data_IF_602466880761
#
_entry.id   IF_602466880761
#
_cell.length_a   1.000
_cell.length_b   1.000
_cell.length_c   1.000
_cell.angle_alpha   90.00
_cell.angle_beta   90.00
_cell.angle_gamma   90.00
#
_symmetry.space_group_name_H-M   'P 1'
#
loop_
_entity.id
_entity.type
_entity.pdbx_description
1 polymer ?
#
# COMPACT_ATOMS: atom_id res chain seq x y z
N UNK A 1 -5.17 1.38 11.00
CA UNK A 1 -4.41 0.71 9.70
C UNK A 1 -3.04 0.98 10.09
N UNK A 2 -2.49 2.26 10.15
CA UNK A 2 -0.75 2.29 10.42
C UNK A 2 -0.42 2.43 9.49
N UNK A 3 -0.94 2.64 8.47
CA UNK A 3 -0.41 2.45 6.94
C UNK A 3 -0.04 3.41 6.29
N UNK A 4 1.06 4.04 5.94
CA UNK A 4 1.41 5.31 6.04
C UNK A 4 2.17 5.36 4.56
N UNK A 5 1.61 6.18 3.38
CA UNK A 5 2.04 6.30 1.90
C UNK A 5 3.47 6.68 2.32
N UNK A 6 4.47 6.26 1.76
CA UNK A 6 5.74 7.19 1.75
C UNK A 6 6.23 7.33 2.71
N UNK A 7 6.23 7.36 3.98
CA UNK A 7 6.51 8.07 5.39
C UNK A 7 7.91 9.05 4.99
N UNK A 8 7.34 10.09 5.44
CA UNK A 8 8.35 11.59 5.28
C UNK A 8 9.54 10.90 7.15
N UNK A 9 10.52 12.37 6.89
CA UNK A 9 11.38 12.11 8.03
C UNK A 9 10.58 12.15 9.22
N UNK A 10 11.18 11.28 10.25
CA UNK A 10 10.59 10.93 11.40
C UNK A 10 8.91 10.82 11.99
N UNK A 11 8.19 10.24 10.84
CA UNK A 11 7.72 9.63 10.85
C UNK A 11 7.68 7.85 11.48
N UNK A 12 6.94 7.34 11.63
CA UNK A 12 6.83 5.64 12.80
C UNK A 12 7.15 4.92 11.61
N UNK A 13 7.93 4.09 11.70
CA UNK A 13 8.00 2.73 10.74
C UNK A 13 7.57 1.70 11.36
N UNK A 14 7.47 0.42 10.77
CA UNK A 14 7.51 -1.02 11.23
C UNK A 14 8.42 -1.88 10.42
N UNK A 15 8.41 -3.22 10.70
CA UNK A 15 9.69 -4.14 10.15
C UNK A 15 8.43 -4.36 8.76
N UNK A 16 6.96 -3.88 8.46
CA UNK A 16 6.33 -4.54 7.30
C UNK A 16 5.95 -3.09 6.41
N UNK A 17 6.44 -3.61 5.34
CA UNK A 17 5.75 -2.74 4.12
C UNK A 17 4.14 -3.13 3.49
N UNK A 18 3.78 -2.55 2.46
CA UNK A 18 2.76 -2.85 1.52
C UNK A 18 3.16 -3.37 0.59
N UNK A 19 3.12 -4.48 0.39
CA UNK A 19 3.34 -5.49 -0.42
C UNK A 19 2.68 -5.23 -2.12
N UNK A 20 1.49 -4.42 -2.44
CA UNK A 20 0.68 -4.14 -2.99
C UNK A 20 -0.28 -4.91 -3.73
N UNK A 21 -0.32 -5.87 -2.69
CA UNK A 21 -1.08 -6.83 -2.90
C UNK A 21 -3.15 -7.07 -1.81
N UNK A 22 -3.80 -6.62 -3.18
CA UNK A 22 -5.25 -6.49 -2.59
C UNK A 22 -6.22 -7.33 -2.64
N UNK A 23 -6.75 -7.30 -1.70
CA UNK A 23 -8.61 -7.88 -2.49
C UNK A 23 -9.41 -6.58 -1.45
N UNK A 24 -10.48 -6.43 -2.01
CA UNK A 24 -11.52 -5.27 -1.60
C UNK A 24 -13.04 -6.03 -2.14
N UNK A 25 -13.79 -5.78 -1.07
CA UNK A 25 -15.07 -5.55 -1.39
C UNK A 25 -15.31 -4.15 -2.71
N UNK A 26 -16.77 -4.67 -3.28
CA UNK A 26 -16.64 -3.10 -4.20
C UNK A 26 -16.72 -1.82 -3.70
N UNK A 27 -16.99 -2.11 -2.68
CA UNK A 27 -17.31 -0.30 -1.93
C UNK A 27 -16.33 0.35 -1.49
N UNK A 28 -14.62 -0.06 -2.11
CA UNK A 28 -13.49 0.71 -2.17
C UNK A 28 -13.82 2.05 -3.07
N UNK A 29 -15.01 1.37 -3.75
CA UNK A 29 -14.91 2.80 -5.28
C UNK A 29 -15.24 3.59 -4.56
N UNK A 30 -16.11 3.67 -3.70
CA UNK A 30 -17.01 4.96 -2.76
C UNK A 30 -16.02 5.78 -2.20
N UNK A 31 -14.69 5.22 -1.36
CA UNK A 31 -13.82 5.78 -0.96
C UNK A 31 -12.80 6.48 -2.02
N UNK A 32 -12.95 5.82 -3.14
CA UNK A 32 -11.47 6.20 -4.00
C UNK A 32 -11.98 7.38 -4.73
N UNK A 33 -13.02 7.44 -5.17
CA UNK A 33 -14.10 8.29 -5.75
C UNK A 33 -13.78 9.82 -4.91
N UNK A 34 -13.72 9.66 -3.55
CA UNK A 34 -13.87 10.94 -2.67
C UNK A 34 -12.08 11.53 -2.84
N UNK A 35 -11.19 10.75 -3.21
CA UNK A 35 -9.70 10.95 -3.28
C UNK A 35 -9.71 12.37 -3.36
N UNK A 36 -8.34 13.27 -2.72
CA UNK A 36 -8.13 14.42 -3.13
C UNK A 36 -6.51 14.30 -3.59
N UNK A 37 -6.04 15.41 -3.96
CA UNK A 37 -4.44 15.12 -4.77
C UNK A 37 -3.94 15.23 -3.47
N UNK A 38 -2.83 14.04 -3.30
CA UNK A 38 -1.25 14.43 -2.22
C UNK A 38 -0.46 15.42 -2.60
N UNK A 39 0.18 15.71 -1.39
CA UNK A 39 1.29 16.68 -2.05
C UNK A 39 2.19 16.20 -3.10
N UNK A 40 2.65 15.29 -3.77
CA UNK A 40 3.20 14.79 -4.78
C UNK A 40 2.10 14.64 -6.03
N UNK A 41 1.02 15.32 -5.97
CA UNK A 41 -0.30 15.41 -6.69
C UNK A 41 -0.16 14.32 -7.42
N UNK A 42 -0.97 13.20 -6.88
CA UNK A 42 -1.11 11.90 -7.03
C UNK A 42 -2.82 11.66 -5.86
N UNK A 43 -3.47 10.63 -6.60
CA UNK A 43 -4.47 9.68 -5.63
C UNK A 43 -3.75 8.56 -5.49
N UNK A 44 -4.05 8.84 -4.13
CA UNK A 44 -2.98 7.74 -3.34
C UNK A 44 -4.31 6.74 -2.76
N UNK A 45 -3.88 5.53 -3.14
CA UNK A 45 -4.78 3.83 -2.72
C UNK A 45 -5.31 4.15 -1.49
N UNK A 46 -3.65 4.03 -1.10
CA UNK A 46 -3.42 4.19 1.08
C UNK A 46 -4.92 4.90 1.84
N UNK A 47 -4.78 5.98 1.38
CA UNK A 47 -5.89 7.07 1.44
C UNK A 47 -7.32 6.89 1.51
N UNK A 48 -7.67 5.98 0.84
CA UNK A 48 -8.74 5.39 0.72
C UNK A 48 -9.02 4.23 1.45
N UNK A 49 -7.66 3.23 1.57
CA UNK A 49 -7.97 2.30 2.80
C UNK A 49 -7.91 2.64 4.36
N UNK A 50 -7.08 3.95 4.82
CA UNK A 50 -7.27 4.77 6.07
C UNK A 50 -8.66 5.54 6.12
N UNK A 51 -9.03 5.95 4.92
CA UNK A 51 -10.87 6.14 5.04
C UNK A 51 -11.88 5.55 5.65
N UNK A 52 -11.68 3.96 4.94
CA UNK A 52 -12.42 2.87 5.12
C UNK A 52 -12.00 2.77 6.60
N UNK A 53 -11.05 2.32 7.63
CA UNK A 53 -10.88 2.59 8.66
C UNK A 53 -11.16 3.40 9.56
N UNK A 54 -11.10 4.82 9.47
CA UNK A 54 -11.61 5.56 9.86
C UNK A 54 -13.14 5.87 10.25
N UNK A 55 -13.98 5.10 8.94
CA UNK A 55 -15.35 4.76 8.84
C UNK A 55 -15.40 3.41 9.89
N UNK A 56 -14.85 2.88 10.39
CA UNK A 56 -14.94 1.84 11.25
C UNK A 56 -15.37 0.01 10.06
N UNK A 57 -14.63 0.31 9.55
CA UNK A 57 -14.96 -1.06 8.77
C UNK A 57 -13.53 -1.78 8.89
N UNK A 58 -13.89 -3.01 8.78
CA UNK A 58 -13.16 -4.01 9.33
C UNK A 58 -11.84 -3.52 8.22
N UNK A 59 -10.61 -3.81 8.06
CA UNK A 59 -9.73 -3.92 7.66
C UNK A 59 -8.59 -4.87 7.81
N UNK A 60 -7.86 -6.17 7.19
CA UNK A 60 -7.08 -7.10 8.06
C UNK A 60 -5.57 -6.75 6.87
N UNK A 61 -5.10 -7.12 7.53
CA UNK A 61 -3.04 -6.69 7.12
C UNK A 61 -2.99 -8.63 7.29
N UNK A 62 -2.00 -9.17 5.98
CA UNK A 62 -2.33 -10.54 5.87
C UNK A 62 -0.40 -10.38 5.71
N UNK A 63 0.40 -10.83 6.43
CA UNK A 63 1.63 -11.30 6.36
C UNK A 63 1.66 -12.55 5.00
N UNK A 64 2.58 -12.04 3.77
CA UNK A 64 2.97 -13.03 2.61
C UNK A 64 4.06 -13.94 3.19
N UNK A 65 3.84 -15.51 3.27
CA UNK A 65 4.64 -15.88 3.37
C UNK A 65 5.54 -16.41 2.15
N UNK A 66 6.74 -16.70 1.84
CA UNK A 66 7.56 -17.17 0.73
C UNK A 66 8.20 -15.29 0.43
N UNK A 67 8.57 -15.75 -1.04
CA UNK A 67 9.45 -14.54 -1.51
C UNK A 67 8.42 -13.97 -1.76
N UNK A 68 9.10 -12.21 -1.88
CA UNK A 68 8.13 -11.56 -2.55
C UNK A 68 9.41 -10.41 -3.06
N UNK A 69 9.65 -9.88 -4.73
CA UNK A 69 10.61 -9.08 -5.20
C UNK A 69 9.74 -8.10 -5.86
N UNK A 70 10.60 -7.03 -5.97
CA UNK A 70 10.22 -5.57 -6.53
C UNK A 70 10.76 -5.89 -7.72
N UNK A 71 10.00 -6.05 -8.92
CA UNK A 71 10.57 -5.78 -10.45
C UNK A 71 10.67 -5.08 -10.65
N UNK A 72 10.29 -3.72 -10.19
CA UNK A 72 10.52 -1.88 -10.93
C UNK A 72 12.43 -2.22 -10.95
N UNK A 73 13.09 -2.49 -10.00
CA UNK A 73 14.66 -2.51 -10.00
C UNK A 73 15.02 -3.29 -11.06
N UNK A 74 15.77 -2.61 -12.07
CA UNK A 74 16.65 -3.72 -13.34
C UNK A 74 17.67 -4.54 -12.50
N UNK A 75 18.13 -4.10 -11.70
CA UNK A 75 19.15 -5.20 -10.83
C UNK A 75 18.21 -6.22 -10.40
N UNK A 76 17.30 -6.47 -9.43
CA UNK A 76 16.76 -7.54 -8.99
C UNK A 76 16.09 -7.91 -10.00
N UNK A 77 15.40 -7.71 -11.32
CA UNK A 77 14.94 -8.41 -12.83
C UNK A 77 16.30 -9.38 -12.94
N UNK A 78 17.12 -8.54 -13.12
CA UNK A 78 18.58 -9.22 -13.54
C UNK A 78 18.61 -10.37 -12.68
N UNK A 79 18.57 -10.54 -11.52
CA UNK A 79 19.10 -11.52 -10.76
C UNK A 79 18.12 -12.64 -10.84
N UNK A 80 16.98 -12.28 -10.63
CA UNK A 80 15.83 -13.38 -10.78
C UNK A 80 15.93 -13.73 -12.30
N UNK A 81 16.36 -13.46 -13.26
CA UNK A 81 16.05 -14.55 -14.47
C UNK A 81 17.67 -15.20 -14.86
N UNK A 82 18.41 -15.53 -13.69
CA UNK A 82 19.35 -15.87 -13.75
C UNK A 82 19.55 -16.98 -12.48
N UNK A 83 18.32 -16.78 -11.65
CA UNK A 83 18.02 -18.07 -11.03
C UNK A 83 17.68 -19.30 -11.55
#
# INVERSE_FOLDING_TARGET
TGLIEKPGEGQPTSPYYNAGIYTFSPRIFEYTAKLELSPRGEYELTDAIAAEVRDGLRIEAVELSGEWADVRDPEVLRELNES
#
